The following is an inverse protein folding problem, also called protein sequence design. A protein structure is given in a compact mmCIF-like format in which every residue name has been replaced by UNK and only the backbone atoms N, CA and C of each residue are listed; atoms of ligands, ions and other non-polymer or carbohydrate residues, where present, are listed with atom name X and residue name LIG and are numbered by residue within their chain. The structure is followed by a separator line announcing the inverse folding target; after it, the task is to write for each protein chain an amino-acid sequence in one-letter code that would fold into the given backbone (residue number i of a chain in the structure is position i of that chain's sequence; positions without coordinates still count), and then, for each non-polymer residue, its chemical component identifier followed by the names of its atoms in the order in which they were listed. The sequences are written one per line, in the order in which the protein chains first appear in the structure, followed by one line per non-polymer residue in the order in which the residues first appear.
data_IF_900545767445
#
_entry.id   IF_900545767445
#
_cell.length_a   1.000
_cell.length_b   1.000
_cell.length_c   1.000
_cell.angle_alpha   90.00
_cell.angle_beta   90.00
_cell.angle_gamma   90.00
#
_symmetry.space_group_name_H-M   'P 1'
#
loop_
_entity.id
_entity.type
_entity.pdbx_description
1 polymer ?
#
# COMPACT_ATOMS: atom_id res chain seq x y z
N UNK A 1 9.40 -0.88 -2.46
CA UNK A 1 8.72 0.67 -1.79
C UNK A 1 7.32 0.36 -0.25
N UNK A 2 6.55 -0.32 -1.03
CA UNK A 2 5.70 -0.78 0.15
C UNK A 2 6.05 -0.84 1.30
N UNK A 3 7.13 -1.81 1.78
CA UNK A 3 7.49 -1.82 2.66
C UNK A 3 8.22 -0.81 3.78
N UNK A 4 8.52 0.48 2.84
CA UNK A 4 9.70 1.67 3.41
C UNK A 4 7.92 2.63 3.99
N UNK A 5 7.13 2.65 2.66
CA UNK A 5 5.70 3.36 3.43
C UNK A 5 4.82 2.58 4.39
N UNK A 6 5.28 1.37 4.78
CA UNK A 6 4.31 0.75 5.75
C UNK A 6 5.07 1.20 7.36
N UNK A 7 6.23 0.98 7.34
CA UNK A 7 7.12 1.80 8.20
C UNK A 7 7.14 2.81 8.64
N UNK A 8 6.95 3.56 7.78
CA UNK A 8 6.99 5.50 7.82
C UNK A 8 5.44 5.07 8.42
N UNK A 9 4.28 4.84 8.50
CA UNK A 9 2.54 4.43 8.95
C UNK A 9 2.88 4.13 10.27
N UNK A 10 3.82 3.22 10.25
CA UNK A 10 3.94 2.35 11.90
C UNK A 10 4.77 3.40 12.62
N UNK A 11 6.02 4.34 12.39
CA UNK A 11 6.10 5.23 12.73
C UNK A 11 4.77 6.53 13.64
N UNK A 12 4.33 6.50 12.72
CA UNK A 12 3.09 7.41 12.97
C UNK A 12 1.83 6.77 13.65
N UNK A 13 2.33 5.82 14.64
CA UNK A 13 1.00 5.06 15.02
C UNK A 13 -0.36 4.66 14.60
N UNK A 14 -0.14 4.51 13.36
CA UNK A 14 -1.23 4.05 12.34
C UNK A 14 -1.07 2.63 11.81
N UNK A 15 -2.28 2.16 12.57
CA UNK A 15 -2.17 0.71 12.26
C UNK A 15 -2.38 0.05 10.95
N UNK A 16 -1.04 -0.78 10.42
CA UNK A 16 -1.69 -1.10 8.93
C UNK A 16 -1.10 -2.43 8.63
N UNK A 17 -1.84 -2.82 7.49
CA UNK A 17 -1.95 -4.18 6.86
C UNK A 17 -1.23 -4.02 5.48
N UNK A 18 0.10 -4.61 5.75
CA UNK A 18 0.58 -4.89 4.19
C UNK A 18 0.35 -6.13 3.73
N UNK A 19 -0.14 -6.15 2.09
CA UNK A 19 -0.55 -7.32 1.44
C UNK A 19 0.34 -7.53 0.20
N UNK A 20 0.97 -8.93 -0.13
CA UNK A 20 1.28 -8.49 -1.09
C UNK A 20 1.18 -10.32 -1.92
N UNK A 21 1.46 -10.84 -2.52
CA UNK A 21 0.77 -11.97 -3.37
C UNK A 21 1.21 -13.55 -2.70
N UNK A 22 2.39 -13.31 -2.35
CA UNK A 22 2.76 -15.04 -1.36
C UNK A 22 2.94 -14.16 -0.09
N UNK A 23 3.13 -15.53 0.84
CA UNK A 23 3.20 -14.93 2.31
C UNK A 23 4.47 -14.96 2.46
N UNK A 24 5.64 -15.59 1.94
CA UNK A 24 6.98 -14.92 2.09
C UNK A 24 7.80 -13.89 1.93
N UNK A 25 7.14 -13.30 0.92
CA UNK A 25 7.27 -12.17 -0.10
C UNK A 25 7.05 -10.94 1.65
N UNK A 26 5.78 -11.16 2.21
CA UNK A 26 5.00 -10.04 3.23
C UNK A 26 6.05 -10.32 4.54
N UNK A 27 6.53 -11.65 4.80
CA UNK A 27 7.46 -12.22 5.93
C UNK A 27 8.89 -11.03 5.39
N UNK A 28 9.31 -11.61 3.93
CA UNK A 28 11.10 -10.91 3.93
C UNK A 28 10.78 -9.65 3.74
N UNK A 29 9.66 -8.94 3.69
CA UNK A 29 9.39 -7.29 4.11
C UNK A 29 8.84 -7.02 5.40
N UNK A 30 8.21 -7.61 6.12
CA UNK A 30 8.92 -7.63 7.56
C UNK A 30 10.06 -7.45 8.34
N UNK A 31 10.93 -8.35 8.09
CA UNK A 31 12.12 -8.86 8.45
C UNK A 31 13.13 -7.54 7.90
N UNK A 32 12.95 -7.37 6.37
CA UNK A 32 13.72 -5.75 6.08
C UNK A 32 13.66 -4.53 6.75
N UNK A 33 11.80 -4.72 7.34
CA UNK A 33 11.73 -3.39 8.00
C UNK A 33 12.19 -3.08 9.12
N UNK A 34 12.45 -4.19 9.94
CA UNK A 34 13.11 -4.53 11.27
C UNK A 34 14.38 -4.50 11.29
N UNK A 35 15.11 -5.07 10.14
CA UNK A 35 16.70 -5.23 10.24
C UNK A 35 17.27 -4.18 9.23
N UNK A 36 16.96 -3.22 8.48
CA UNK A 36 17.50 -1.94 7.37
C UNK A 36 18.26 -1.27 8.73
N UNK A 37 19.03 -0.63 7.43
CA UNK A 37 20.58 0.00 7.39
C UNK A 37 20.52 1.08 6.60
N UNK A 38 20.29 2.44 6.44
CA UNK A 38 19.73 2.93 8.08
C UNK A 38 17.71 2.75 8.26
N UNK A 39 17.53 2.58 9.96
CA UNK A 39 16.54 1.61 10.09
C UNK A 39 15.47 2.84 9.58
N UNK A 40 14.51 1.89 9.26
CA UNK A 40 13.22 2.31 8.57
C UNK A 40 12.28 2.93 9.76
N UNK A 41 12.00 2.10 10.99
CA UNK A 41 11.23 2.31 12.15
C UNK A 41 12.13 3.65 13.41
N UNK A 42 11.62 4.08 13.80
CA UNK A 42 12.05 5.04 14.58
C UNK A 42 12.62 4.03 16.38
N UNK A 43 11.89 2.87 16.72
CA UNK A 43 11.91 2.02 17.53
C UNK A 43 11.15 0.86 17.06
N UNK A 44 11.56 -0.44 17.34
CA UNK A 44 11.96 -1.48 16.53
C UNK A 44 10.29 -2.14 17.27
N UNK A 45 9.13 -1.73 18.37
CA UNK A 45 7.91 -1.68 19.20
C UNK A 45 6.99 -1.02 17.88
N UNK A 46 7.54 -0.03 16.93
CA UNK A 46 6.71 0.28 16.29
C UNK A 46 5.94 -0.84 15.24
N UNK A 47 6.86 -2.09 14.85
CA UNK A 47 6.51 -2.83 14.03
C UNK A 47 5.03 -3.55 14.78
N UNK A 48 4.70 -3.41 16.05
CA UNK A 48 3.51 -3.89 16.48
C UNK A 48 2.06 -3.64 16.14
N UNK A 49 2.19 -1.94 14.87
CA UNK A 49 0.97 -1.51 14.34
C UNK A 49 0.77 -2.54 12.91
N UNK A 50 1.76 -3.56 12.61
CA UNK A 50 2.03 -3.74 11.26
C UNK A 50 1.52 -5.10 11.40
N UNK A 51 0.36 -5.68 10.49
CA UNK A 51 -0.23 -6.54 10.27
C UNK A 51 0.22 -7.45 8.77
N UNK A 52 0.49 -8.89 8.36
CA UNK A 52 1.06 -9.38 7.04
C UNK A 52 -0.27 -10.23 7.01
N UNK A 53 -0.16 -10.20 5.06
CA UNK A 53 -0.96 -10.86 4.88
C UNK A 53 -1.05 -11.06 3.06
N UNK A 54 -1.64 -12.20 2.38
CA UNK A 54 -1.82 -12.13 0.80
C UNK A 54 -2.86 -11.87 1.00
N UNK A 55 -2.72 -11.41 -0.45
CA UNK A 55 -3.73 -10.83 -1.65
C UNK A 55 -4.94 -11.81 -2.27
N UNK A 56 -4.67 -13.57 -1.57
CA UNK A 56 -5.14 -14.01 -1.90
C UNK A 56 -5.95 -14.56 -0.33
N UNK A 57 -5.66 -14.62 0.75
CA UNK A 57 -6.62 -15.20 1.77
C UNK A 57 -6.92 -13.86 2.54
N UNK A 58 -6.51 -12.86 2.63
CA UNK A 58 -6.87 -11.42 3.55
C UNK A 58 -6.79 -10.52 2.55
N UNK A 59 -7.49 -10.24 1.97
CA UNK A 59 -8.26 -9.45 1.09
C UNK A 59 -8.97 -8.54 1.34
N UNK A 60 -10.01 -9.57 2.37
CA UNK A 60 -11.06 -9.10 3.10
C UNK A 60 -10.62 -7.70 4.12
N UNK A 61 -9.31 -7.52 4.46
CA UNK A 61 -8.89 -6.27 5.22
C UNK A 61 -9.31 -4.51 4.29
N UNK A 62 -9.31 -5.32 3.31
CA UNK A 62 -9.54 -3.83 2.38
C UNK A 62 -11.21 -3.35 2.55
N UNK A 63 -12.02 -4.21 3.15
CA UNK A 63 -13.21 -3.32 3.56
C UNK A 63 -13.34 -2.52 4.83
N UNK A 64 -12.27 -2.79 5.53
CA UNK A 64 -11.92 -2.18 6.73
C UNK A 64 -11.24 -0.88 7.03
N UNK A 65 -9.75 -0.71 5.67
CA UNK A 65 -9.54 0.30 5.50
C UNK A 65 -9.59 1.52 4.89
N UNK A 66 -8.97 2.17 6.08
CA UNK A 66 -9.31 3.93 5.58
C UNK A 66 -9.11 4.60 4.35
N UNK A 67 -7.45 4.00 4.06
CA UNK A 67 -6.51 4.49 2.67
C UNK A 67 -5.72 3.14 2.68
N UNK A 68 -6.15 3.10 1.10
CA UNK A 68 -5.46 1.71 0.30
C UNK A 68 -4.84 2.28 -0.52
N UNK A 69 -3.44 2.11 -0.44
CA UNK A 69 -1.98 2.07 -1.07
C UNK A 69 -1.82 1.22 -2.03
N UNK A 70 -2.16 1.27 -2.97
CA UNK A 70 -1.06 0.73 -4.36
C UNK A 70 0.41 1.11 -4.83
N UNK A 71 1.06 -0.41 -4.25
CA UNK A 71 2.66 -0.45 -4.37
C UNK A 71 3.09 -1.20 -5.19
N UNK A 72 2.72 -1.83 -6.46
CA UNK A 72 2.73 -3.30 -7.22
C UNK A 72 3.81 -2.69 -8.24
N UNK A 73 3.74 -3.74 -8.84
CA UNK A 73 4.90 -3.19 -10.09
C UNK A 73 4.13 -2.43 -10.73
N UNK A 74 5.02 -1.41 -11.70
CA UNK A 74 4.49 -1.24 -13.16
C UNK A 74 4.28 -1.32 -13.89
N UNK A 75 3.13 -2.18 -14.08
CA UNK A 75 2.17 -2.84 -15.24
C UNK A 75 0.86 -2.11 -15.10
N UNK A 76 0.07 -1.59 -16.26
CA UNK A 76 -0.83 -1.48 -15.98
C UNK A 76 -2.07 -1.96 -15.86
N UNK A 77 -1.68 -3.27 -16.67
CA UNK A 77 -2.51 -4.15 -16.74
C UNK A 77 -2.82 -5.06 -15.25
N UNK A 78 -1.59 -5.20 -14.72
CA UNK A 78 -1.47 -5.50 -13.03
C UNK A 78 -2.65 -4.45 -12.23
N UNK A 79 -2.31 -3.29 -12.23
CA UNK A 79 -2.71 -2.71 -11.48
C UNK A 79 -4.33 -2.01 -11.75
N UNK A 80 -4.06 -2.06 -13.13
CA UNK A 80 -6.09 -2.17 -13.59
C UNK A 80 -6.71 -3.64 -12.87
N UNK A 81 -6.11 -5.12 -13.10
CA UNK A 81 -6.65 -5.58 -12.14
C UNK A 81 -7.11 -5.54 -10.46
N UNK A 82 -5.99 -4.91 -10.12
CA UNK A 82 -6.14 -4.59 -8.42
C UNK A 82 -7.37 -3.76 -7.94
N UNK A 83 -6.91 -2.83 -9.03
CA UNK A 83 -7.95 -1.63 -9.08
C UNK A 83 -9.13 -2.40 -8.88
N UNK A 84 -9.60 -2.71 -9.91
CA UNK A 84 -11.01 -3.39 -9.56
C UNK A 84 -11.11 -4.03 -8.86
N UNK A 85 -10.26 -5.30 -8.42
CA UNK A 85 -10.95 -5.92 -6.46
C UNK A 85 -10.44 -5.12 -5.80
N UNK A 86 -9.87 -3.58 -5.34
CA UNK A 86 -9.75 -2.85 -4.44
C UNK A 86 -11.80 -2.24 -4.56
N UNK A 87 -11.77 -1.87 -5.61
CA UNK A 87 -13.24 -0.81 -5.37
C UNK A 87 -14.58 -1.93 -5.56
N UNK A 88 -14.09 -2.80 -5.63
CA UNK A 88 -15.25 -4.05 -5.60
C UNK A 88 -15.39 -4.45 -3.58
N UNK A 89 -14.28 -4.16 -3.02
CA UNK A 89 -14.51 -4.35 -1.97
C UNK A 89 -14.22 -3.53 -1.08
N UNK A 90 -13.64 -1.83 -1.30
CA UNK A 90 -13.18 -0.96 -0.38
C UNK A 90 -15.19 -1.06 0.70
N UNK A 91 -14.56 -0.17 1.74
CA UNK A 91 -15.78 0.67 2.34
C UNK A 91 -15.86 1.94 1.47
N UNK A 92 -17.17 2.19 1.52
CA UNK A 92 -17.44 3.65 1.04
C UNK A 92 -16.70 4.90 1.80
N UNK A 93 -16.65 5.69 1.58
CA UNK A 93 -15.62 6.86 1.59
C UNK A 93 -14.16 6.92 1.78
N UNK A 94 -13.24 5.73 1.62
CA UNK A 94 -12.13 5.17 1.29
C UNK A 94 -11.40 6.04 0.79
N UNK A 95 -9.64 5.83 0.83
CA UNK A 95 -9.41 6.86 -0.16
C UNK A 95 -8.29 5.57 -0.76
N UNK A 96 -8.59 5.56 -2.14
CA UNK A 96 -7.29 4.41 -2.78
C UNK A 96 -6.59 5.35 -3.67
N UNK A 97 -5.32 5.36 -3.06
CA UNK A 97 -3.40 5.58 -3.83
C UNK A 97 -3.06 5.03 -4.56
N UNK A 98 -2.11 5.55 -6.12
CA UNK A 98 -1.43 4.73 -6.03
C UNK A 98 0.12 5.33 -6.20
N UNK A 99 0.99 4.77 -5.71
CA UNK A 99 2.77 4.85 -5.25
C UNK A 99 3.80 5.13 -6.33
N UNK A 100 2.38 5.21 -7.91
CA UNK A 100 3.15 5.01 -9.60
C UNK A 100 4.44 6.22 -9.47
N UNK A 101 5.53 6.19 -10.39
CA UNK A 101 6.08 7.22 -10.36
C UNK A 101 6.21 7.71 -12.26
N UNK A 102 5.80 6.96 -12.68
CA UNK A 102 5.70 6.73 -14.15
C UNK A 102 4.37 7.08 -14.93
N UNK A 103 3.48 6.59 -14.46
CA UNK A 103 2.14 5.95 -15.41
C UNK A 103 1.03 7.37 -14.60
N UNK A 104 0.65 7.74 -16.03
CA UNK A 104 -0.63 9.26 -15.62
C UNK A 104 -2.02 8.50 -14.72
N UNK A 105 -2.49 9.62 -14.00
CA UNK A 105 -3.38 9.55 -13.35
C UNK A 105 -4.96 8.97 -14.44
N UNK A 106 -4.67 9.76 -14.93
CA UNK A 106 -5.39 9.34 -16.25
C UNK A 106 -5.41 8.02 -17.13
N UNK A 107 -4.39 7.82 -17.16
CA UNK A 107 -4.30 6.00 -17.57
C UNK A 107 -4.75 4.97 -16.51
N UNK A 108 -4.15 5.32 -15.48
CA UNK A 108 -4.51 4.19 -14.31
C UNK A 108 -5.94 4.76 -13.61
N UNK A 109 -6.84 5.68 -13.74
CA UNK A 109 -7.90 5.57 -13.88
C UNK A 109 -8.90 5.19 -14.90
N UNK A 110 -8.70 4.84 -15.60
CA UNK A 110 -9.35 4.55 -17.12
C UNK A 110 -10.33 4.21 -17.08
N UNK A 111 -10.15 2.86 -16.59
CA UNK A 111 -11.63 1.62 -16.14
C UNK A 111 -12.15 1.56 -15.04
N UNK A 112 -11.69 2.85 -13.95
CA UNK A 112 -13.02 3.16 -12.72
C UNK A 112 -14.41 4.41 -13.07
N UNK A 113 -14.91 3.96 -13.08
CA UNK A 113 -16.31 4.84 -12.97
C UNK A 113 -16.43 6.25 -12.46
N UNK A 114 -16.89 7.48 -12.47
CA UNK A 114 -16.74 8.59 -11.89
C UNK A 114 -16.80 8.59 -10.54
N UNK A 115 -17.92 7.65 -9.57
CA UNK A 115 -17.55 7.60 -8.29
C UNK A 115 -16.92 7.26 -7.68
N UNK A 116 -16.01 6.15 -8.37
CA UNK A 116 -14.79 5.62 -7.71
C UNK A 116 -13.55 6.71 -8.07
N UNK A 117 -13.31 7.01 -9.53
CA UNK A 117 -12.41 7.92 -9.23
C UNK A 117 -12.28 9.14 -8.33
N UNK A 118 -13.66 9.58 -7.91
CA UNK A 118 -13.36 10.87 -6.97
C UNK A 118 -12.36 10.44 -5.66
N UNK A 119 -12.09 8.82 -5.79
CA UNK A 119 -11.38 8.48 -4.01
C UNK A 119 -10.23 7.44 -4.75
N UNK A 120 -9.63 8.37 -5.92
CA UNK A 120 -8.52 8.00 -6.44
C UNK A 120 -7.79 8.91 -7.05
N UNK A 121 -6.44 8.76 -6.31
CA UNK A 121 -5.33 9.85 -6.66
C UNK A 121 -4.08 9.17 -6.50
N UNK A 122 -2.75 10.06 -6.69
CA UNK A 122 -1.04 9.40 -6.60
C UNK A 122 -0.99 10.06 -5.56
N UNK A 123 -0.02 9.06 -4.71
CA UNK A 123 0.77 9.43 -3.94
C UNK A 123 1.86 9.15 -3.77
N UNK A 124 2.86 9.42 -4.46
CA UNK A 124 4.19 8.94 -4.86
C UNK A 124 4.97 9.58 -3.15
N UNK A 125 5.68 8.52 -2.59
CA UNK A 125 6.34 8.68 -1.69
C UNK A 125 7.77 8.23 -1.92
N UNK A 126 9.10 9.15 -1.74
CA UNK A 126 10.34 8.82 -2.70
C UNK A 126 10.84 7.85 -1.63
N UNK A 127 11.88 7.33 -2.13
CA UNK A 127 12.49 6.22 -1.28
C UNK A 127 14.34 6.79 -0.85
N UNK A 128 14.25 6.62 0.28
CA UNK A 128 13.99 5.62 1.53
C UNK A 128 13.02 7.30 1.87
N UNK A 129 11.74 6.40 2.19
CA UNK A 129 10.16 7.41 3.05
C UNK A 129 10.61 8.04 3.62
N UNK A 130 11.62 7.42 4.93
CA UNK A 130 11.71 7.89 6.29
C UNK A 130 12.39 9.15 5.83
N UNK A 131 13.46 9.08 5.76
CA UNK A 131 14.39 10.35 5.18
C UNK A 131 14.20 11.22 4.26
N UNK A 132 13.17 11.09 3.28
CA UNK A 132 12.76 12.00 2.39
C UNK A 132 11.35 12.88 2.82
N UNK A 133 12.13 14.02 3.42
CA UNK A 133 10.84 15.15 3.95
C UNK A 133 10.24 16.03 2.85
#
# INVERSE_FOLDING_TARGET
MGSGIAAHLCNANIPVVLLDLKNEIVEKARERILKSKPPLLFEKSKIDGLKIGTITKNFDQVSDADWIIEAVVERIDIKHDIYKKIFDKRKKNSVVSSNTSTIPLKILSKKLNENDKKDFCITHFFNPVRYMG
#
